data_IF_991659710053
#
_entry.id   IF_991659710053
#
_cell.length_a   1.000
_cell.length_b   1.000
_cell.length_c   1.000
_cell.angle_alpha   90.00
_cell.angle_beta   90.00
_cell.angle_gamma   90.00
#
_symmetry.space_group_name_H-M   'P 1'
#
loop_
_entity.id
_entity.type
_entity.pdbx_description
1 polymer ?
#
# COMPACT_ATOMS: atom_id res chain seq x y z
N UNK A 1 1.40 -33.72 -31.44
CA UNK A 1 2.03 -33.72 -30.08
C UNK A 1 3.68 -33.00 -30.10
N UNK A 2 3.77 -31.89 -29.94
CA UNK A 2 5.23 -31.58 -29.53
C UNK A 2 6.01 -31.87 -29.17
N UNK A 3 7.58 -32.57 -29.17
CA UNK A 3 8.58 -33.04 -28.56
C UNK A 3 8.95 -32.16 -27.32
N UNK A 4 8.92 -32.76 -26.02
CA UNK A 4 9.21 -31.87 -24.83
C UNK A 4 10.44 -31.94 -25.17
N UNK A 5 10.81 -30.58 -25.01
CA UNK A 5 12.37 -30.09 -24.80
C UNK A 5 12.94 -30.83 -23.04
N UNK A 6 13.66 -31.28 -23.55
CA UNK A 6 15.01 -31.67 -22.41
C UNK A 6 14.78 -31.04 -21.12
N UNK A 7 14.93 -31.18 -19.84
CA UNK A 7 14.86 -29.64 -18.85
C UNK A 7 16.69 -29.99 -18.72
N UNK A 8 17.33 -29.02 -18.98
CA UNK A 8 18.95 -28.88 -18.95
C UNK A 8 19.23 -30.04 -17.15
N UNK A 9 20.24 -30.20 -17.13
CA UNK A 9 21.05 -31.46 -16.14
C UNK A 9 21.05 -30.13 -14.80
N UNK A 10 20.53 -30.79 -13.71
CA UNK A 10 20.67 -30.15 -12.23
C UNK A 10 22.24 -30.08 -11.91
N UNK A 11 23.62 -28.69 -11.24
CA UNK A 11 24.34 -28.91 -10.83
C UNK A 11 24.27 -30.07 -9.47
N UNK A 12 25.22 -30.46 -9.80
CA UNK A 12 26.12 -31.49 -9.31
C UNK A 12 26.17 -30.91 -7.96
N UNK A 13 25.89 -31.20 -6.19
CA UNK A 13 26.94 -30.32 -5.12
C UNK A 13 28.44 -31.17 -5.42
N UNK A 14 29.20 -29.80 -4.74
CA UNK A 14 30.53 -30.22 -4.47
C UNK A 14 31.04 -31.98 -3.73
N UNK A 15 31.44 -32.42 -4.02
CA UNK A 15 31.92 -33.72 -3.18
C UNK A 15 33.00 -33.17 -1.72
N UNK A 16 32.29 -32.93 -0.65
CA UNK A 16 33.65 -32.47 0.51
C UNK A 16 32.65 -32.40 1.81
N UNK A 17 31.82 -32.02 1.90
CA UNK A 17 31.35 -31.73 3.38
C UNK A 17 30.95 -32.86 4.14
N UNK A 18 31.81 -32.56 5.93
CA UNK A 18 31.66 -34.17 6.39
C UNK A 18 30.22 -34.21 6.93
N UNK A 19 29.14 -35.15 7.19
CA UNK A 19 28.56 -34.98 7.66
C UNK A 19 28.57 -35.94 9.21
N UNK A 20 28.16 -35.51 9.80
CA UNK A 20 28.43 -36.19 11.33
C UNK A 20 28.87 -35.20 12.58
N UNK A 21 27.99 -34.28 12.56
CA UNK A 21 27.97 -33.47 14.06
C UNK A 21 27.34 -34.27 14.97
N UNK A 22 27.40 -35.58 15.19
CA UNK A 22 26.73 -36.73 16.38
C UNK A 22 27.38 -35.70 17.81
N UNK A 23 26.18 -35.27 18.40
CA UNK A 23 26.41 -34.62 19.64
C UNK A 23 25.73 -35.52 20.63
N UNK A 24 26.55 -36.22 21.53
CA UNK A 24 26.34 -36.97 22.56
C UNK A 24 25.60 -36.59 23.55
N UNK A 25 24.21 -37.29 23.61
CA UNK A 25 23.83 -37.01 24.64
C UNK A 25 24.57 -36.23 26.16
N UNK A 26 24.06 -35.06 26.56
CA UNK A 26 24.86 -34.69 27.91
C UNK A 26 24.00 -34.49 28.77
N UNK A 27 23.95 -35.62 29.99
CA UNK A 27 23.14 -35.70 31.02
C UNK A 27 22.90 -34.18 32.29
N UNK A 28 21.81 -33.74 31.74
CA UNK A 28 21.89 -31.95 32.79
C UNK A 28 22.27 -32.32 34.30
N UNK A 29 22.70 -32.22 35.23
CA UNK A 29 22.04 -32.30 36.68
C UNK A 29 21.03 -31.74 37.28
N UNK A 30 20.45 -32.27 37.88
CA UNK A 30 19.65 -31.56 38.76
C UNK A 30 20.46 -30.31 39.63
N UNK A 31 20.13 -29.48 39.57
CA UNK A 31 20.35 -28.04 40.51
C UNK A 31 19.86 -28.27 42.03
N UNK A 32 20.47 -28.21 43.02
CA UNK A 32 19.53 -28.11 44.33
C UNK A 32 19.17 -26.49 44.67
N UNK A 33 18.35 -26.82 45.30
CA UNK A 33 17.75 -25.41 46.11
C UNK A 33 19.05 -24.63 46.95
N UNK A 34 18.29 -23.30 46.59
CA UNK A 34 19.40 -22.36 47.94
C UNK A 34 18.04 -21.26 48.11
N UNK A 35 17.38 -21.48 49.43
CA UNK A 35 16.39 -20.51 50.43
C UNK A 35 16.76 -18.95 49.90
N UNK A 36 15.36 -18.42 50.55
CA UNK A 36 15.09 -16.44 50.09
C UNK A 36 16.01 -16.00 50.81
N UNK A 37 17.04 -15.05 50.19
CA UNK A 37 17.26 -13.78 50.50
C UNK A 37 17.05 -12.51 50.15
N UNK A 38 16.25 -11.73 51.57
CA UNK A 38 15.77 -10.50 51.09
C UNK A 38 17.18 -9.42 51.03
N UNK A 39 16.80 -8.79 49.77
CA UNK A 39 17.63 -7.65 49.85
C UNK A 39 16.82 -6.32 49.42
N UNK A 40 17.18 -5.41 50.29
CA UNK A 40 16.19 -3.77 50.35
C UNK A 40 16.77 -2.94 49.01
N UNK A 41 15.63 -2.56 48.25
CA UNK A 41 15.48 -0.96 48.33
C UNK A 41 16.91 -0.23 47.54
N UNK A 42 16.52 0.40 46.12
CA UNK A 42 17.65 1.45 45.63
C UNK A 42 17.12 2.28 46.96
N UNK A 43 18.69 3.55 47.04
CA UNK A 43 18.33 4.81 47.14
C UNK A 43 17.76 5.87 46.45
N UNK A 44 16.95 6.74 46.88
CA UNK A 44 16.57 8.08 46.21
C UNK A 44 17.47 8.99 46.01
N UNK A 45 17.31 9.74 44.95
CA UNK A 45 18.06 10.61 44.74
C UNK A 45 17.86 11.66 45.67
N UNK A 46 19.17 12.89 46.61
CA UNK A 46 18.42 14.27 46.87
C UNK A 46 18.44 15.51 46.22
N UNK A 47 17.89 15.44 46.05
CA UNK A 47 16.98 17.27 45.53
C UNK A 47 15.95 17.99 45.79
N UNK A 48 15.88 18.54 47.58
CA UNK A 48 15.19 19.38 47.76
C UNK A 48 14.78 21.03 47.69
N UNK A 49 14.27 21.65 47.35
CA UNK A 49 14.39 23.28 47.37
C UNK A 49 13.07 23.49 46.52
N UNK A 50 12.77 24.53 47.16
CA UNK A 50 11.85 24.96 48.36
C UNK A 50 10.25 25.03 47.44
N UNK A 51 10.05 25.53 48.59
CA UNK A 51 8.18 25.95 48.77
C UNK A 51 8.12 27.33 48.32
N UNK A 52 7.47 27.60 47.01
CA UNK A 52 6.70 28.93 47.53
C UNK A 52 5.55 29.09 47.90
N UNK A 53 5.22 29.42 49.03
CA UNK A 53 4.27 29.77 50.06
C UNK A 53 3.42 31.26 48.77
N UNK A 54 2.37 31.44 49.02
CA UNK A 54 1.73 32.89 49.36
C UNK A 54 0.79 33.23 47.99
N UNK A 55 -0.34 32.75 47.52
CA UNK A 55 -1.42 33.48 47.04
C UNK A 55 -2.36 33.52 47.83
N UNK A 56 -3.37 33.76 48.45
CA UNK A 56 -4.48 34.05 49.34
C UNK A 56 -5.76 34.98 48.30
N UNK A 57 -6.60 34.16 48.32
CA UNK A 57 -7.84 34.96 47.93
C UNK A 57 -8.73 35.22 46.47
N UNK A 58 -9.50 34.11 46.67
CA UNK A 58 -10.50 34.80 46.02
C UNK A 58 -11.43 33.46 45.79
N UNK A 59 -12.73 33.16 47.31
CA UNK A 59 -13.87 32.69 47.18
C UNK A 59 -14.44 33.67 47.28
N UNK A 60 -15.43 34.43 46.18
CA UNK A 60 -16.60 34.81 45.89
C UNK A 60 -17.72 33.95 45.34
N UNK A 61 -18.40 33.24 45.96
CA UNK A 61 -19.74 32.79 45.73
C UNK A 61 -20.26 33.15 44.64
N UNK A 62 -21.41 32.01 43.92
CA UNK A 62 -22.35 31.86 43.43
C UNK A 62 -22.72 30.81 42.99
N UNK A 63 -23.18 29.72 43.69
CA UNK A 63 -24.56 29.93 44.23
C UNK A 63 -25.93 30.00 43.28
N UNK A 64 -26.15 29.08 42.24
CA UNK A 64 -28.00 29.64 41.77
C UNK A 64 -28.12 29.66 40.57
N UNK A 65 -27.86 28.90 39.27
CA UNK A 65 -29.02 29.01 38.43
C UNK A 65 -29.39 27.47 37.69
N UNK A 66 -30.62 27.62 37.94
CA UNK A 66 -30.79 26.46 36.71
C UNK A 66 -31.36 27.60 35.33
N UNK A 67 -30.68 27.20 34.22
CA UNK A 67 -30.63 28.05 33.43
C UNK A 67 -31.16 26.80 31.73
N UNK A 68 -32.83 26.88 32.00
CA UNK A 68 -33.20 26.04 30.94
C UNK A 68 -32.72 27.19 29.50
N UNK A 69 -32.01 26.41 29.06
CA UNK A 69 -31.86 27.55 27.69
C UNK A 69 -33.08 27.28 26.57
N UNK A 70 -33.64 28.16 26.24
CA UNK A 70 -34.51 28.17 25.13
C UNK A 70 -33.70 28.41 23.85
N UNK A 71 -34.08 27.18 22.91
CA UNK A 71 -34.18 27.20 21.40
C UNK A 71 -34.22 28.95 20.98
N UNK A 72 -33.88 29.16 19.89
CA UNK A 72 -34.36 30.47 19.27
C UNK A 72 -35.14 29.92 18.10
N UNK A 73 -36.26 30.52 18.27
CA UNK A 73 -37.80 30.36 17.16
C UNK A 73 -37.14 31.08 16.15
N UNK A 74 -36.90 30.31 14.91
CA UNK A 74 -36.68 30.81 13.37
C UNK A 74 -35.86 29.92 12.59
N UNK A 75 -35.24 28.74 12.78
CA UNK A 75 -34.31 27.80 11.39
C UNK A 75 -35.76 27.44 10.80
N UNK A 76 -35.44 27.41 9.58
CA UNK A 76 -36.34 26.76 8.70
C UNK A 76 -35.74 25.30 8.75
N UNK A 77 -37.30 24.59 8.26
CA UNK A 77 -37.06 22.95 8.43
C UNK A 77 -36.28 22.29 7.34
N UNK A 78 -35.26 21.63 7.84
CA UNK A 78 -34.24 21.01 6.91
C UNK A 78 -35.66 20.24 5.93
N UNK A 79 -34.68 20.10 4.39
CA UNK A 79 -35.63 19.48 3.58
C UNK A 79 -36.22 18.11 4.08
N UNK A 80 -37.65 17.62 3.55
CA UNK A 80 -37.74 16.52 4.05
C UNK A 80 -37.08 15.26 2.93
N UNK A 81 -36.96 14.15 3.67
CA UNK A 81 -36.13 12.87 2.23
C UNK A 81 -37.30 12.76 1.59
N UNK A 82 -37.01 12.72 0.33
CA UNK A 82 -37.76 12.29 -0.82
C UNK A 82 -37.65 10.88 -1.07
N UNK A 83 -38.82 10.17 -0.49
CA UNK A 83 -39.50 9.06 -0.59
C UNK A 83 -39.42 8.74 -2.02
N UNK A 84 -38.35 7.62 -2.70
CA UNK A 84 -38.36 7.34 -4.04
C UNK A 84 -39.66 6.66 -3.82
N UNK A 85 -40.60 6.40 -4.87
CA UNK A 85 -41.50 5.86 -5.89
C UNK A 85 -40.57 4.70 -5.86
N UNK A 86 -41.24 3.37 -6.02
CA UNK A 86 -40.52 1.82 -6.56
C UNK A 86 -41.05 1.91 -8.25
N UNK A 87 -39.84 2.13 -8.36
CA UNK A 87 -40.19 1.97 -10.00
C UNK A 87 -40.43 0.53 -10.60
N UNK A 88 -41.07 0.92 -11.33
CA UNK A 88 -41.75 -0.56 -12.01
C UNK A 88 -41.07 -1.09 -13.24
N UNK A 89 -40.58 -2.17 -13.36
CA UNK A 89 -40.14 -3.33 -14.52
C UNK A 89 -40.96 -2.90 -16.08
N UNK A 90 -40.44 -2.72 -16.72
CA UNK A 90 -40.60 -3.00 -18.14
C UNK A 90 -40.74 -2.24 -19.20
N UNK A 91 -39.58 -1.32 -19.87
CA UNK A 91 -39.97 -0.91 -21.16
C UNK A 91 -38.81 -0.70 -21.85
N UNK A 92 -38.53 -1.49 -22.57
CA UNK A 92 -37.25 -1.44 -23.73
C UNK A 92 -36.82 -0.04 -24.66
N UNK A 93 -35.94 0.32 -24.16
CA UNK A 93 -35.78 1.41 -25.35
C UNK A 93 -35.79 1.08 -26.65
N UNK A 94 -36.07 1.68 -27.53
CA UNK A 94 -35.60 1.70 -29.03
C UNK A 94 -34.31 2.55 -29.33
N UNK A 95 -33.75 1.98 -30.20
CA UNK A 95 -32.57 2.46 -31.30
C UNK A 95 -32.65 3.36 -31.43
N UNK A 96 -32.00 4.80 -30.48
CA UNK A 96 -31.48 5.92 -31.72
C UNK A 96 -30.15 6.04 -31.65
N UNK A 97 -30.00 5.57 -33.17
CA UNK A 97 -28.49 6.37 -33.70
C UNK A 97 -29.10 8.12 -34.36
N UNK A 98 -28.23 9.14 -33.34
CA UNK A 98 -27.94 10.04 -34.05
C UNK A 98 -27.49 11.13 -33.17
N UNK A 99 -26.08 12.21 -33.74
CA UNK A 99 -26.03 13.63 -33.95
C UNK A 99 -25.36 13.98 -32.78
N UNK A 100 -23.72 14.17 -32.94
CA UNK A 100 -22.74 14.60 -32.13
C UNK A 100 -23.88 16.39 -32.19
N UNK A 101 -23.56 17.08 -31.13
CA UNK A 101 -23.72 18.64 -31.14
C UNK A 101 -22.44 19.84 -31.24
N UNK A 102 -22.31 20.50 -31.85
CA UNK A 102 -21.25 21.34 -32.05
C UNK A 102 -21.42 22.33 -31.00
N UNK A 103 -21.26 23.08 -30.07
CA UNK A 103 -21.39 24.29 -29.53
C UNK A 103 -21.08 23.97 -28.18
N UNK A 104 -19.46 24.40 -27.60
CA UNK A 104 -18.85 24.54 -26.31
C UNK A 104 -18.92 26.04 -26.44
N UNK A 105 -19.72 26.85 -25.67
CA UNK A 105 -19.34 28.61 -25.41
C UNK A 105 -17.98 28.92 -24.48
N UNK A 106 -17.32 29.33 -24.87
CA UNK A 106 -16.43 30.30 -24.08
C UNK A 106 -16.95 31.18 -22.70
N UNK A 107 -16.69 29.80 -21.77
CA UNK A 107 -16.84 30.67 -20.16
C UNK A 107 -15.85 30.59 -18.96
N UNK A 108 -15.18 31.27 -18.85
CA UNK A 108 -13.65 31.12 -18.06
C UNK A 108 -14.85 31.85 -16.70
N UNK A 109 -14.43 31.04 -15.34
CA UNK A 109 -14.87 31.86 -14.31
C UNK A 109 -13.60 32.95 -13.84
N UNK A 110 -14.65 33.89 -13.52
CA UNK A 110 -14.19 35.23 -12.69
C UNK A 110 -13.99 35.02 -11.26
N UNK A 111 -12.89 34.78 -10.66
CA UNK A 111 -12.72 34.75 -9.30
C UNK A 111 -11.17 34.72 -8.77
N UNK A 112 -9.93 35.57 -9.32
CA UNK A 112 -8.86 35.84 -8.76
C UNK A 112 -9.65 36.96 -7.31
N UNK A 113 -8.97 36.53 -6.29
CA UNK A 113 -8.89 37.16 -5.08
C UNK A 113 -8.13 38.52 -4.96
N UNK A 114 -8.43 39.50 -4.67
CA UNK A 114 -7.85 41.04 -4.57
C UNK A 114 -6.86 40.82 -3.70
N UNK A 115 -5.64 41.58 -3.18
CA UNK A 115 -4.91 41.07 -2.05
C UNK A 115 -3.46 40.54 -2.09
N UNK A 116 -2.42 40.68 -3.04
CA UNK A 116 -1.35 41.18 -2.80
C UNK A 116 -0.88 42.32 -2.82
N UNK A 117 -0.03 42.79 -1.27
CA UNK A 117 0.26 44.00 -0.68
C UNK A 117 1.78 44.42 -1.70
N UNK A 118 1.88 45.48 -2.02
CA UNK A 118 2.77 46.28 -2.35
C UNK A 118 4.27 46.29 -1.58
N UNK A 119 5.26 45.62 -1.77
CA UNK A 119 6.44 45.94 -0.83
C UNK A 119 6.94 45.00 -0.52
N UNK A 120 7.22 43.75 -1.10
CA UNK A 120 8.95 42.61 -0.96
C UNK A 120 9.85 43.98 -1.37
N UNK A 121 11.02 44.28 -0.40
CA UNK A 121 11.90 44.94 -1.02
C UNK A 121 12.76 43.96 -1.98
N UNK A 122 13.42 44.35 -2.76
CA UNK A 122 14.79 43.63 -3.79
C UNK A 122 15.72 43.24 -2.68
N UNK A 123 15.74 42.04 -1.80
CA UNK A 123 16.61 41.26 -1.41
C UNK A 123 17.63 40.33 -2.41
N UNK A 124 18.85 41.28 -2.85
CA UNK A 124 19.73 40.89 -3.02
C UNK A 124 19.52 40.00 -3.96
N UNK A 125 20.10 39.34 -5.11
CA UNK A 125 20.69 38.22 -5.87
C UNK A 125 22.32 38.40 -5.40
N UNK A 126 23.14 37.24 -5.14
CA UNK A 126 23.84 37.32 -4.75
C UNK A 126 24.67 37.53 -6.25
N UNK A 127 26.10 38.42 -5.52
CA UNK A 127 26.89 38.41 -7.08
C UNK A 127 27.39 37.33 -8.04
N UNK A 128 27.22 37.39 -9.07
CA UNK A 128 28.16 36.31 -9.94
C UNK A 128 29.01 35.83 -9.06
N UNK A 129 29.21 34.97 -9.24
CA UNK A 129 30.70 33.92 -8.41
C UNK A 129 31.67 34.41 -9.84
N UNK A 130 32.76 34.88 -9.50
CA UNK A 130 34.11 34.84 -10.43
C UNK A 130 34.81 33.89 -10.20
N UNK A 131 35.58 32.91 -11.51
CA UNK A 131 36.38 32.10 -11.26
C UNK A 131 35.86 30.73 -11.39
N UNK A 132 35.24 29.88 -12.12
CA UNK A 132 35.42 28.88 -12.84
C UNK A 132 37.08 28.47 -13.38
N UNK A 133 38.00 27.64 -12.56
CA UNK A 133 38.78 27.75 -13.88
C UNK A 133 38.97 26.76 -14.68
N UNK A 134 39.32 27.35 -16.05
CA UNK A 134 39.92 26.86 -17.57
C UNK A 134 40.94 26.26 -16.97
N UNK A 135 40.90 24.93 -16.76
CA UNK A 135 41.84 24.05 -16.71
C UNK A 135 40.91 22.62 -16.64
N UNK A 136 41.06 22.70 -18.06
CA UNK A 136 40.68 21.43 -18.97
C UNK A 136 42.23 20.48 -19.41
N UNK A 137 42.76 19.76 -18.48
CA UNK A 137 43.79 18.65 -19.08
C UNK A 137 44.14 18.27 -20.64
N UNK A 138 45.28 19.40 -20.98
CA UNK A 138 45.39 18.52 -22.07
C UNK A 138 45.51 16.94 -22.34
N UNK A 139 45.18 15.92 -23.11
CA UNK A 139 45.55 15.07 -22.94
C UNK A 139 45.08 13.61 -22.85
N UNK A 140 43.64 13.62 -22.97
CA UNK A 140 43.32 12.34 -23.16
C UNK A 140 43.41 12.01 -24.53
N UNK A 141 44.00 10.65 -24.90
CA UNK A 141 44.28 10.15 -26.23
C UNK A 141 42.76 9.91 -26.72
N UNK A 142 41.74 9.99 -27.03
CA UNK A 142 40.77 9.59 -28.56
C UNK A 142 41.27 8.49 -28.83
N UNK A 143 41.18 7.32 -28.15
CA UNK A 143 41.04 5.93 -28.55
C UNK A 143 39.76 5.84 -29.48
N UNK A 144 39.98 6.32 -30.56
CA UNK A 144 39.38 5.63 -31.90
C UNK A 144 39.43 3.95 -31.69
N UNK A 145 37.56 3.58 -31.46
CA UNK A 145 37.08 2.19 -31.58
C UNK A 145 38.23 1.50 -33.01
N UNK A 146 38.46 0.20 -33.01
CA UNK A 146 39.11 -0.52 -34.28
C UNK A 146 38.19 -0.20 -35.17
N UNK A 147 38.28 0.27 -36.54
CA UNK A 147 37.58 0.42 -37.37
C UNK A 147 36.97 -0.81 -37.90
N UNK A 148 36.08 -1.48 -38.47
CA UNK A 148 35.93 -3.01 -38.65
C UNK A 148 36.81 -2.75 -39.95
N UNK A 149 36.86 -3.99 -40.37
CA UNK A 149 37.17 -4.47 -42.11
C UNK A 149 36.70 -4.65 -43.18
N UNK A 150 36.77 -3.93 -43.93
CA UNK A 150 36.16 -4.15 -45.14
C UNK A 150 35.90 -5.01 -45.86
N UNK A 151 34.42 -5.39 -46.08
CA UNK A 151 33.40 -6.22 -46.55
C UNK A 151 33.83 -6.68 -47.97
N UNK A 152 34.30 -8.26 -48.12
CA UNK A 152 34.74 -8.44 -49.63
C UNK A 152 33.39 -7.68 -50.45
N UNK A 153 33.78 -7.91 -51.51
CA UNK A 153 32.72 -7.25 -52.66
C UNK A 153 31.84 -8.18 -52.82
N UNK A 154 30.58 -8.39 -52.87
CA UNK A 154 29.52 -8.87 -53.04
C UNK A 154 29.34 -8.74 -54.97
N UNK A 155 29.36 -10.11 -55.57
CA UNK A 155 29.32 -10.06 -56.93
C UNK A 155 27.75 -9.50 -57.10
N UNK A 156 27.81 -9.22 -57.94
CA UNK A 156 26.08 -8.21 -58.75
C UNK A 156 25.61 -9.17 -58.97
N UNK A 157 24.35 -9.68 -58.35
CA UNK A 157 23.55 -10.69 -58.67
C UNK A 157 22.29 -10.42 -59.69
N UNK A 158 23.11 -10.19 -60.95
CA UNK A 158 22.27 -10.57 -62.36
C UNK A 158 20.82 -10.88 -62.20
N UNK A 159 19.84 -10.08 -62.15
CA UNK A 159 18.34 -10.66 -62.67
C UNK A 159 16.94 -10.32 -61.80
N UNK A 160 16.99 -8.94 -61.91
CA UNK A 160 15.94 -7.88 -61.45
C UNK A 160 15.88 -7.01 -62.49
N UNK A 161 14.41 -6.91 -62.70
CA UNK A 161 13.62 -7.01 -63.91
C UNK A 161 13.82 -4.96 -64.43
N UNK A 162 14.15 -4.51 -64.70
CA UNK A 162 13.85 -3.22 -64.95
C UNK A 162 12.60 -2.39 -65.45
N UNK A 163 11.97 -2.05 -64.35
CA UNK A 163 10.86 -1.66 -63.93
C UNK A 163 10.10 -0.67 -63.24
N UNK A 164 10.34 0.78 -63.21
CA UNK A 164 9.42 1.91 -63.25
C UNK A 164 10.17 2.65 -61.40
N UNK A 165 11.49 2.62 -61.28
CA UNK A 165 11.71 3.55 -60.56
C UNK A 165 11.60 4.62 -60.72
N UNK A 166 10.89 5.17 -59.88
CA UNK A 166 10.33 6.58 -59.74
C UNK A 166 11.45 6.90 -59.10
N UNK A 167 11.36 8.27 -58.69
CA UNK A 167 12.46 8.57 -57.58
C UNK A 167 11.76 8.57 -56.28
N UNK A 168 11.49 7.70 -55.23
CA UNK A 168 11.72 7.48 -54.29
C UNK A 168 12.58 8.49 -53.73
N UNK A 169 11.33 9.52 -53.20
CA UNK A 169 11.44 10.79 -52.76
C UNK A 169 13.04 11.23 -51.90
N UNK A 170 13.55 11.52 -51.86
CA UNK A 170 15.07 11.65 -50.86
C UNK A 170 14.85 12.08 -49.79
N UNK A 171 13.49 12.90 -49.29
CA UNK A 171 13.13 13.07 -48.24
C UNK A 171 12.13 11.88 -47.41
N UNK A 172 11.56 10.96 -48.15
CA UNK A 172 10.87 10.02 -47.54
C UNK A 172 12.37 8.77 -46.66
N UNK A 173 13.56 8.64 -47.18
CA UNK A 173 14.28 8.08 -47.01
C UNK A 173 15.20 8.60 -45.67
N UNK A 174 15.09 10.36 -45.88
CA UNK A 174 15.54 10.77 -44.84
C UNK A 174 15.37 10.64 -43.43
N UNK A 175 13.02 11.01 -43.65
CA UNK A 175 12.61 10.70 -42.69
C UNK A 175 12.67 9.46 -42.08
N UNK A 176 12.87 8.56 -42.77
CA UNK A 176 13.10 6.81 -42.26
C UNK A 176 14.04 6.58 -41.49
N UNK A 177 15.50 7.25 -41.48
CA UNK A 177 16.99 7.03 -40.91
C UNK A 177 16.64 8.11 -39.81
N UNK A 178 15.87 9.24 -39.65
CA UNK A 178 15.46 9.95 -38.42
C UNK A 178 14.90 9.37 -37.75
N UNK A 179 13.45 8.29 -38.41
CA UNK A 179 13.19 7.62 -37.05
C UNK A 179 13.69 6.64 -36.97
N UNK A 180 14.66 5.60 -37.02
CA UNK A 180 15.49 4.63 -36.83
C UNK A 180 16.22 5.48 -35.50
N UNK A 181 17.01 6.04 -36.18
CA UNK A 181 18.20 6.86 -35.11
C UNK A 181 17.54 7.44 -33.65
N UNK A 182 15.82 7.85 -34.10
CA UNK A 182 15.68 8.21 -32.61
C UNK A 182 14.92 7.00 -32.11
N UNK A 183 14.59 5.74 -32.70
CA UNK A 183 14.20 4.39 -32.16
C UNK A 183 15.74 3.98 -31.38
N UNK A 184 17.18 3.74 -31.75
CA UNK A 184 18.26 3.49 -31.53
C UNK A 184 18.51 4.02 -30.23
N UNK A 185 18.13 5.50 -30.22
CA UNK A 185 18.75 6.48 -29.03
C UNK A 185 17.57 5.95 -28.09
N UNK A 186 16.44 6.04 -27.81
CA UNK A 186 15.24 5.70 -27.13
C UNK A 186 16.00 4.13 -27.03
N UNK A 187 16.46 3.23 -27.28
CA UNK A 187 17.01 1.96 -26.71
C UNK A 187 18.64 1.91 -25.91
N UNK A 188 18.97 3.14 -26.66
CA UNK A 188 20.25 2.92 -25.84
C UNK A 188 20.57 3.50 -24.73
N UNK A 189 19.09 4.46 -24.36
CA UNK A 189 19.15 4.86 -22.67
C UNK A 189 18.06 4.14 -21.75
N UNK A 190 17.79 2.76 -22.51
CA UNK A 190 17.25 2.27 -21.71
C UNK A 190 18.26 0.93 -21.83
N UNK A 191 19.47 0.52 -22.46
CA UNK A 191 20.18 -0.69 -22.70
C UNK A 191 21.25 -0.54 -21.44
N UNK A 192 20.28 -1.48 -21.42
CA UNK A 192 21.01 -1.84 -19.47
C UNK A 192 20.76 -1.92 -18.12
N UNK A 193 19.41 -1.49 -17.92
CA UNK A 193 18.26 -1.04 -17.51
C UNK A 193 17.46 -2.00 -17.36
N UNK A 194 16.95 -2.57 -16.18
CA UNK A 194 16.24 -3.84 -15.91
C UNK A 194 14.62 -2.90 -16.68
N UNK A 195 13.69 -3.86 -17.10
CA UNK A 195 12.40 -3.49 -17.71
C UNK A 195 11.72 -3.00 -16.90
N UNK A 196 11.72 -3.73 -15.61
CA UNK A 196 10.65 -3.07 -14.62
C UNK A 196 11.15 -1.74 -13.92
N UNK A 197 12.47 -1.63 -13.96
CA UNK A 197 12.78 -0.09 -13.33
C UNK A 197 12.76 1.08 -14.69
N UNK A 198 12.57 0.38 -15.84
CA UNK A 198 12.12 1.29 -16.77
C UNK A 198 10.78 1.70 -17.15
N UNK A 199 9.93 0.77 -16.99
CA UNK A 199 8.71 1.03 -16.75
C UNK A 199 8.06 2.03 -15.58
N UNK A 200 8.97 1.77 -14.21
CA UNK A 200 8.67 2.34 -13.05
C UNK A 200 8.69 3.86 -13.41
N UNK A 201 9.83 4.02 -14.14
CA UNK A 201 10.50 5.44 -14.34
C UNK A 201 10.05 6.05 -15.15
N UNK A 202 9.28 5.25 -16.20
CA UNK A 202 8.46 6.42 -17.65
C UNK A 202 7.11 6.23 -16.58
N UNK A 203 6.32 5.79 -16.01
CA UNK A 203 5.39 5.56 -15.41
C UNK A 203 5.17 7.36 -14.37
N UNK A 204 6.95 7.08 -13.48
CA UNK A 204 6.37 8.08 -12.43
C UNK A 204 7.40 9.19 -12.77
N UNK A 205 7.48 9.56 -14.38
CA UNK A 205 8.54 10.54 -14.75
C UNK A 205 9.60 10.92 -13.98
N UNK A 206 10.62 9.59 -13.39
CA UNK A 206 11.53 9.98 -13.07
C UNK A 206 12.94 10.24 -14.05
N UNK A 207 13.54 11.09 -13.69
CA UNK A 207 14.72 11.60 -14.23
C UNK A 207 15.93 10.49 -14.38
N UNK A 208 16.59 10.68 -15.79
CA UNK A 208 17.25 9.41 -15.90
C UNK A 208 18.44 8.95 -15.51
N UNK A 209 18.69 10.34 -14.38
CA UNK A 209 19.62 10.17 -13.26
C UNK A 209 19.23 9.36 -12.33
N UNK A 210 17.83 9.30 -11.59
CA UNK A 210 17.57 8.76 -10.71
C UNK A 210 17.39 7.13 -10.93
N UNK A 211 16.75 6.93 -11.91
CA UNK A 211 16.17 5.50 -13.02
C UNK A 211 18.02 4.95 -12.91
N UNK A 212 19.00 5.28 -13.13
CA UNK A 212 20.56 5.09 -13.11
C UNK A 212 20.71 4.22 -11.81
N UNK A 213 20.57 5.49 -10.93
CA UNK A 213 21.17 4.70 -9.21
C UNK A 213 20.15 3.72 -8.96
N UNK A 214 18.83 3.99 -9.09
CA UNK A 214 17.79 2.84 -8.75
C UNK A 214 19.04 1.53 -9.21
N UNK A 215 18.70 1.31 -10.97
CA UNK A 215 19.35 0.50 -11.40
C UNK A 215 20.92 -0.55 -11.07
N UNK A 216 21.50 0.63 -10.35
CA UNK A 216 22.83 0.38 -10.23
C UNK A 216 22.55 0.06 -8.63
N UNK A 217 21.77 0.11 -7.31
CA UNK A 217 21.06 -0.36 -6.44
C UNK A 217 20.53 -1.78 -6.63
N UNK A 218 19.51 -1.84 -7.24
CA UNK A 218 19.28 -2.70 -7.62
C UNK A 218 19.63 -3.99 -8.08
N UNK A 219 20.86 -3.75 -9.10
CA UNK A 219 21.65 -4.44 -8.99
C UNK A 219 22.75 -5.36 -7.90
N UNK A 220 22.12 -4.51 -6.80
CA UNK A 220 23.54 -5.14 -5.83
C UNK A 220 22.04 -5.70 -4.58
N UNK A 221 21.18 -5.61 -5.00
CA UNK A 221 20.05 -6.60 -3.81
C UNK A 221 19.38 -7.48 -4.76
N UNK A 222 20.07 -8.34 -5.49
CA UNK A 222 19.23 -9.11 -6.40
C UNK A 222 18.07 -9.99 -5.76
N UNK A 223 18.19 -10.37 -4.44
CA UNK A 223 17.51 -11.19 -3.80
C UNK A 223 16.10 -10.95 -3.13
N UNK A 224 16.32 -9.37 -2.96
CA UNK A 224 15.20 -8.44 -2.39
C UNK A 224 14.55 -7.73 -3.30
N UNK A 225 14.74 -7.65 -5.18
CA UNK A 225 14.26 -7.15 -6.24
C UNK A 225 12.79 -7.04 -6.43
N UNK A 226 12.64 -7.91 -6.06
CA UNK A 226 10.95 -8.07 -6.51
C UNK A 226 10.06 -7.33 -5.12
N UNK A 227 10.62 -7.53 -4.01
CA UNK A 227 9.72 -6.61 -3.10
C UNK A 227 10.24 -5.43 -3.02
N UNK A 228 11.17 -5.12 -2.86
CA UNK A 228 11.83 -3.10 -3.10
C UNK A 228 11.10 -2.62 -4.14
N UNK A 229 10.93 -3.42 -5.31
CA UNK A 229 10.15 -3.30 -6.93
C UNK A 229 8.61 -2.75 -6.33
N UNK A 230 8.50 -3.26 -5.33
CA UNK A 230 6.52 -2.95 -4.97
C UNK A 230 6.74 -2.20 -4.17
N UNK A 231 7.35 -1.86 -3.37
CA UNK A 231 7.30 -1.63 -1.99
C UNK A 231 7.40 -0.02 -2.83
N UNK A 232 8.97 0.66 -3.88
CA UNK A 232 8.86 1.58 -4.68
C UNK A 232 7.30 1.83 -4.77
N UNK A 233 6.84 1.22 -5.85
CA UNK A 233 5.84 1.74 -6.74
C UNK A 233 4.67 2.18 -5.72
N UNK A 234 4.42 1.07 -4.49
CA UNK A 234 3.22 1.77 -4.05
C UNK A 234 4.22 3.27 -2.66
N UNK A 235 4.98 3.16 -3.01
CA UNK A 235 5.73 4.69 -2.28
C UNK A 235 5.32 5.77 -3.23
N UNK A 236 6.00 5.24 -4.53
CA UNK A 236 5.62 6.56 -4.94
C UNK A 236 4.61 6.89 -6.34
N UNK A 237 3.40 6.18 -6.02
CA UNK A 237 2.12 6.69 -5.99
C UNK A 237 1.25 7.53 -5.92
N UNK A 238 1.81 7.77 -4.53
CA UNK A 238 1.00 8.62 -3.43
C UNK A 238 1.90 10.12 -3.27
N UNK A 239 3.04 10.19 -3.92
CA UNK A 239 4.08 11.29 -3.46
C UNK A 239 3.91 12.70 -4.55
N UNK A 240 3.93 13.59 -3.64
CA UNK A 240 3.77 14.56 -4.59
C UNK A 240 5.26 15.03 -5.43
N UNK A 241 6.16 14.40 -4.93
CA UNK A 241 7.74 14.24 -5.74
C UNK A 241 8.10 13.29 -5.90
N UNK A 242 7.94 12.27 -7.12
CA UNK A 242 8.34 11.01 -6.79
C UNK A 242 9.47 11.14 -6.74
N UNK A 243 10.88 11.92 -8.00
CA UNK A 243 11.90 11.47 -7.96
C UNK A 243 12.93 12.10 -7.17
N UNK A 244 12.59 12.91 -6.08
CA UNK A 244 12.86 12.99 -4.49
C UNK A 244 12.68 12.37 -4.08
N UNK A 245 11.37 11.56 -3.47
CA UNK A 245 11.10 10.31 -2.77
C UNK A 245 11.86 9.09 -2.82
N UNK A 246 12.05 9.15 -4.59
CA UNK A 246 12.99 7.91 -4.65
C UNK A 246 14.56 7.89 -4.27
N UNK A 247 14.95 8.72 -4.38
CA UNK A 247 16.55 8.97 -3.67
C UNK A 247 16.51 8.92 -2.55
N UNK A 248 15.36 9.46 -1.70
CA UNK A 248 15.76 9.43 -0.05
C UNK A 248 15.35 7.86 0.22
N UNK A 249 14.67 7.44 -0.47
CA UNK A 249 14.69 5.62 -0.44
C UNK A 249 15.78 4.78 -1.57
N UNK A 250 16.72 5.36 -1.98
CA UNK A 250 18.01 4.87 -2.65
C UNK A 250 19.05 5.39 -1.55
N UNK A 251 18.87 6.47 -0.77
CA UNK A 251 19.85 6.56 0.29
C UNK A 251 19.40 5.28 1.22
N UNK A 252 18.08 5.16 1.92
CA UNK A 252 17.65 4.01 2.43
C UNK A 252 18.23 2.43 2.08
N UNK A 253 18.53 2.70 1.36
CA UNK A 253 18.54 1.34 0.89
C UNK A 253 20.67 1.14 0.65
N UNK A 254 21.15 2.27 0.86
CA UNK A 254 22.60 2.41 0.59
C UNK A 254 22.78 2.55 2.10
N UNK A 255 22.19 2.87 3.14
CA UNK A 255 22.43 2.33 5.05
C UNK A 255 21.97 1.46 5.25
N UNK A 256 21.47 0.22 4.38
CA UNK A 256 20.80 -0.58 4.86
C UNK A 256 19.70 -0.73 5.85
N UNK A 257 18.92 0.65 5.62
CA UNK A 257 17.58 0.98 6.57
C UNK A 257 16.26 0.64 5.88
N UNK A 258 16.80 0.32 4.37
CA UNK A 258 15.37 0.71 3.48
C UNK A 258 14.58 -1.07 3.51
N UNK A 259 13.64 -1.56 4.39
CA UNK A 259 12.72 -2.35 4.41
C UNK A 259 12.02 -2.49 3.64
N UNK A 260 12.07 -3.18 2.27
CA UNK A 260 11.20 -3.16 1.57
C UNK A 260 9.48 -4.37 2.19
N UNK A 261 8.74 -4.43 0.97
CA UNK A 261 7.96 -5.02 1.05
C UNK A 261 7.93 -6.42 2.22
N UNK A 262 9.00 -7.18 1.87
CA UNK A 262 9.17 -8.54 2.65
C UNK A 262 9.47 -7.92 4.28
N UNK A 263 9.49 -6.96 4.68
CA UNK A 263 10.08 -6.42 5.67
C UNK A 263 9.02 -6.23 6.63
N UNK A 264 7.74 -6.02 6.40
CA UNK A 264 6.38 -5.77 6.92
C UNK A 264 6.52 -6.85 8.03
N UNK A 265 6.53 -6.86 9.13
CA UNK A 265 6.38 -8.21 9.93
C UNK A 265 4.72 -9.18 9.68
N UNK A 266 5.74 -10.61 8.99
CA UNK A 266 4.42 -11.24 9.68
C UNK A 266 3.34 -11.17 9.73
N UNK A 267 3.10 -11.07 10.85
CA UNK A 267 2.30 -10.59 12.08
C UNK A 267 1.08 -8.99 11.06
N UNK A 268 2.10 -7.88 10.65
CA UNK A 268 1.00 -7.01 10.19
C UNK A 268 0.69 -7.74 8.85
N UNK A 269 1.31 -8.37 7.65
CA UNK A 269 1.01 -9.27 6.85
C UNK A 269 -0.14 -10.23 7.12
N UNK A 270 -0.35 -10.98 8.08
CA UNK A 270 -0.94 -11.51 7.93
C UNK A 270 -2.55 -10.69 8.72
N UNK A 271 -2.07 -9.77 9.58
CA UNK A 271 -3.48 -8.64 9.73
C UNK A 271 -4.18 -7.94 8.51
N UNK A 272 -3.27 -7.43 7.64
CA UNK A 272 -3.82 -6.73 6.36
C UNK A 272 -4.63 -8.14 5.74
N UNK A 273 -3.89 -9.16 5.62
CA UNK A 273 -4.99 -10.18 4.57
C UNK A 273 -5.65 -10.49 4.97
N UNK A 274 -6.10 -10.89 6.59
CA UNK A 274 -7.43 -10.97 7.48
C UNK A 274 -8.34 -10.30 7.20
N UNK A 275 -8.39 -8.20 6.90
CA UNK A 275 -8.87 -7.44 7.15
C UNK A 275 -9.16 -6.94 5.88
N UNK A 276 -8.51 -7.68 4.71
CA UNK A 276 -8.58 -7.33 3.42
C UNK A 276 -7.89 -5.43 3.15
N UNK A 277 -7.07 -5.23 4.10
CA UNK A 277 -6.52 -3.99 4.22
C UNK A 277 -5.81 -3.52 2.75
N UNK A 278 -5.73 -2.69 2.24
CA UNK A 278 -5.06 -2.12 0.74
C UNK A 278 -3.51 -1.92 1.34
N UNK A 279 -2.67 -2.66 0.32
CA UNK A 279 -1.24 -2.35 0.29
C UNK A 279 -0.59 -1.38 1.15
N UNK A 280 -1.36 0.12 0.77
CA UNK A 280 -1.04 1.26 1.25
C UNK A 280 -0.88 1.42 2.77
N UNK A 281 -2.16 1.02 3.25
CA UNK A 281 -2.95 0.76 4.42
C UNK A 281 -1.82 -0.43 5.61
N UNK A 282 -1.13 -0.94 4.71
CA UNK A 282 -0.64 -2.07 5.78
C UNK A 282 0.88 -1.74 6.05
N UNK A 283 1.53 -1.30 4.55
CA UNK A 283 2.99 -0.46 4.78
C UNK A 283 2.63 0.83 5.86
N UNK A 284 2.27 1.11 5.34
CA UNK A 284 2.24 2.56 6.57
C UNK A 284 1.53 1.93 8.15
N UNK A 285 0.66 1.08 8.70
CA UNK A 285 0.46 0.07 9.80
C UNK A 285 2.07 0.15 10.19
N UNK A 286 2.76 -0.93 9.41
CA UNK A 286 4.19 -1.56 10.07
C UNK A 286 4.86 -0.08 10.86
N UNK A 287 5.23 0.77 9.27
CA UNK A 287 6.05 2.27 9.81
C UNK A 287 5.72 2.52 10.70
N UNK A 288 4.24 2.75 11.53
CA UNK A 288 4.15 3.33 12.86
C UNK A 288 3.94 2.44 14.13
N UNK A 289 3.55 1.12 13.76
CA UNK A 289 4.09 0.13 15.14
C UNK A 289 5.63 0.47 15.71
N UNK A 290 6.15 -0.02 14.35
CA UNK A 290 7.53 0.22 14.73
C UNK A 290 7.75 0.93 15.17
N UNK A 291 7.43 2.37 15.98
CA UNK A 291 7.54 3.45 16.86
C UNK A 291 7.26 3.50 17.77
N UNK A 292 6.16 2.31 18.04
CA UNK A 292 5.00 2.02 19.36
C UNK A 292 5.79 1.16 20.13
N UNK A 293 5.92 1.31 21.58
CA UNK A 293 6.63 0.58 22.49
C UNK A 293 5.66 -0.56 22.83
N UNK A 294 3.85 -0.94 22.52
CA UNK A 294 3.13 -1.86 22.49
C UNK A 294 2.48 -2.16 21.17
N UNK A 295 3.74 -2.52 20.01
CA UNK A 295 3.05 -2.57 18.60
C UNK A 295 1.57 -3.87 19.01
N UNK A 296 1.75 -4.69 19.52
CA UNK A 296 0.89 -5.88 19.80
C UNK A 296 -0.57 -5.69 20.16
N UNK A 297 -0.75 -4.38 21.80
CA UNK A 297 -1.71 -4.20 22.33
C UNK A 297 -2.06 -2.77 21.30
N UNK A 298 -1.42 -2.40 20.39
CA UNK A 298 -2.28 -1.08 19.51
C UNK A 298 -2.77 -2.32 18.48
N UNK A 299 -2.74 -3.08 17.87
CA UNK A 299 -2.99 -4.12 16.74
C UNK A 299 -4.34 -4.52 17.05
N UNK A 300 -4.18 -5.01 18.43
CA UNK A 300 -5.60 -5.77 19.25
C UNK A 300 -6.49 -4.66 19.10
N UNK A 301 -6.26 -3.42 19.19
CA UNK A 301 -7.48 -2.37 19.68
C UNK A 301 -7.91 -2.31 17.95
N UNK A 302 -6.81 -2.01 16.79
CA UNK A 302 -7.48 -1.98 15.68
C UNK A 302 -8.15 -2.86 15.19
N UNK A 303 -7.66 -4.20 15.44
CA UNK A 303 -8.47 -4.99 15.30
C UNK A 303 -10.20 -4.93 15.38
N UNK A 304 -10.42 -4.57 16.77
CA UNK A 304 -11.43 -4.55 17.36
C UNK A 304 -12.54 -3.19 16.24
N UNK A 305 -11.91 -2.27 16.17
CA UNK A 305 -12.78 -1.27 15.28
C UNK A 305 -12.58 -1.97 13.57
N UNK A 306 -11.66 -2.41 13.00
CA UNK A 306 -11.72 -3.44 11.93
C UNK A 306 -13.06 -3.94 11.24
N UNK A 307 -13.06 -4.98 12.76
CA UNK A 307 -14.21 -6.00 12.64
C UNK A 307 -15.85 -5.23 12.87
N UNK A 308 -15.81 -4.30 13.04
CA UNK A 308 -17.77 -3.27 13.18
C UNK A 308 -17.48 -2.22 11.91
N UNK A 309 -15.93 -2.13 11.04
CA UNK A 309 -16.30 -1.51 10.09
C UNK A 309 -16.58 -1.96 8.41
N UNK A 310 -17.29 -1.42 7.73
CA UNK A 310 -17.41 -1.80 5.94
C UNK A 310 -16.23 -1.23 5.40
N UNK A 311 -15.86 -0.73 5.89
CA UNK A 311 -14.70 0.01 5.14
C UNK A 311 -12.86 -0.21 5.68
N UNK A 312 -12.54 -1.15 6.13
CA UNK A 312 -11.28 -1.26 7.33
C UNK A 312 -10.25 -0.68 6.73
N UNK A 313 -9.85 -0.29 5.59
CA UNK A 313 -9.03 0.79 4.84
C UNK A 313 -8.83 1.90 5.08
N UNK A 314 -9.88 2.45 5.06
CA UNK A 314 -10.29 3.95 5.04
C UNK A 314 -10.11 4.26 6.59
N UNK A 315 -10.90 3.06 7.88
CA UNK A 315 -10.85 3.79 9.12
C UNK A 315 -9.48 3.83 9.36
N UNK A 316 -8.61 3.13 8.70
CA UNK A 316 -7.62 2.45 9.27
C UNK A 316 -6.48 3.54 9.20
N UNK A 317 -6.50 4.08 7.78
CA UNK A 317 -6.06 5.72 7.31
C UNK A 317 -6.01 6.45 8.74
N UNK A 318 -7.68 6.46 9.35
CA UNK A 318 -7.93 7.72 10.18
C UNK A 318 -7.08 7.51 11.27
N UNK A 319 -7.81 5.98 11.88
CA UNK A 319 -6.92 5.56 13.16
C UNK A 319 -4.93 5.84 13.27
N UNK A 320 -3.95 5.45 11.66
CA UNK A 320 -3.18 5.48 11.85
C UNK A 320 -2.80 7.13 11.84
N UNK A 321 -3.53 8.02 11.96
CA UNK A 321 -3.06 9.94 11.51
C UNK A 321 -2.88 9.89 13.24
N UNK A 322 -4.12 9.81 14.02
CA UNK A 322 -3.66 9.47 15.96
C UNK A 322 -2.70 8.49 16.28
N UNK A 323 -2.59 7.43 15.61
CA UNK A 323 -0.96 6.52 16.20
C UNK A 323 0.35 7.29 15.71
N UNK A 324 -0.15 8.59 14.86
CA UNK A 324 1.28 8.79 14.86
C UNK A 324 1.94 10.11 15.71
N UNK A 325 0.69 10.71 16.20
CA UNK A 325 0.84 11.80 17.21
C UNK A 325 0.51 11.19 18.66
N UNK A 326 0.81 9.72 18.46
CA UNK A 326 1.22 9.32 19.75
C UNK A 326 0.27 8.54 20.70
N UNK A 327 -1.12 8.91 20.03
CA UNK A 327 -2.30 9.21 21.03
C UNK A 327 -2.94 7.67 21.41
N UNK A 328 -2.88 7.32 22.22
CA UNK A 328 -3.75 5.85 22.46
C UNK A 328 -4.84 5.11 21.86
N UNK A 329 -4.57 4.34 20.62
CA UNK A 329 -5.91 4.02 20.31
C UNK A 329 -7.20 3.71 21.17
N UNK A 330 -8.45 4.77 20.52
CA UNK A 330 -9.63 5.05 21.52
C UNK A 330 -10.40 3.25 21.70
N UNK A 331 -11.22 2.94 22.48
CA UNK A 331 -12.07 1.87 22.08
C UNK A 331 -13.33 1.95 21.03
N UNK A 332 -13.58 1.06 20.57
CA UNK A 332 -14.97 1.58 19.28
C UNK A 332 -16.14 1.78 20.40
N UNK A 333 -16.45 2.77 20.20
CA UNK A 333 -18.18 3.54 20.14
C UNK A 333 -18.91 3.61 19.49
N UNK A 334 -18.79 3.22 18.26
CA UNK A 334 -19.76 2.46 17.51
C UNK A 334 -20.51 1.49 17.42
N UNK A 335 -21.36 1.31 17.27
CA UNK A 335 -22.57 -0.03 16.43
C UNK A 335 -21.74 -0.69 15.69
N UNK A 336 -22.08 -2.01 15.53
CA UNK A 336 -21.42 -2.30 14.18
C UNK A 336 -22.16 -1.85 12.75
N UNK A 337 -21.55 -1.81 11.91
CA UNK A 337 -21.58 -0.90 10.77
C UNK A 337 -22.34 -1.80 10.25
N UNK A 338 -23.36 -1.76 9.52
CA UNK A 338 -24.64 -2.82 8.33
C UNK A 338 -23.73 -2.73 7.75
N UNK A 339 -23.63 -4.60 7.28
CA UNK A 339 -22.42 -5.03 5.96
C UNK A 339 -21.40 -5.57 7.07
N UNK A 340 -21.04 -4.71 8.22
CA UNK A 340 -19.56 -5.18 9.24
C UNK A 340 -19.62 -7.33 8.89
N UNK A 341 -18.47 -7.61 9.47
CA UNK A 341 -17.94 -9.18 9.88
C UNK A 341 -19.08 -9.35 11.20
N UNK A 342 -18.99 -8.76 12.26
CA UNK A 342 -20.12 -8.38 13.50
C UNK A 342 -21.44 -8.55 13.33
N UNK A 343 -21.67 -7.47 12.50
CA UNK A 343 -23.53 -7.39 12.03
C UNK A 343 -23.79 -8.49 10.83
N UNK A 344 -23.08 -9.04 10.51
CA UNK A 344 -23.55 -10.67 9.65
C UNK A 344 -23.35 -11.44 10.79
N UNK A 345 -21.76 -11.63 11.47
CA UNK A 345 -22.59 -12.61 12.55
C UNK A 345 -23.53 -12.51 13.44
N UNK A 346 -24.31 -11.38 13.83
CA UNK A 346 -25.45 -11.10 14.85
C UNK A 346 -26.33 -11.59 14.06
N UNK A 347 -26.47 -11.15 12.58
CA UNK A 347 -27.43 -11.12 11.30
C UNK A 347 -27.91 -13.17 11.36
N UNK A 348 -26.48 -14.13 11.31
CA UNK A 348 -26.44 -15.37 11.15
C UNK A 348 -27.03 -15.91 12.69
N UNK A 349 -26.59 -14.91 13.90
CA UNK A 349 -26.84 -15.70 14.76
C UNK A 349 -28.56 -15.78 15.01
N UNK A 350 -29.05 -14.37 15.03
CA UNK A 350 -30.59 -14.36 14.98
C UNK A 350 -31.36 -14.86 13.76
N UNK A 351 -30.57 -15.47 12.54
CA UNK A 351 -31.03 -16.59 11.64
C UNK A 351 -31.66 -17.97 12.15
N UNK A 352 -30.11 -18.28 12.74
CA UNK A 352 -29.97 -19.59 13.49
C UNK A 352 -31.11 -19.58 14.70
N UNK A 353 -30.92 -18.72 15.21
CA UNK A 353 -31.91 -18.70 16.69
C UNK A 353 -33.64 -19.13 15.85
N UNK A 354 -34.12 -18.08 14.74
CA UNK A 354 -35.35 -18.10 14.25
C UNK A 354 -35.44 -19.73 13.72
N UNK A 355 -34.50 -20.30 12.83
CA UNK A 355 -34.48 -21.85 12.49
C UNK A 355 -35.20 -22.81 13.82
N UNK A 356 -33.75 -22.67 14.73
CA UNK A 356 -34.05 -24.00 15.59
C UNK A 356 -35.41 -23.83 16.50
N UNK A 357 -36.23 -22.67 16.50
CA UNK A 357 -37.65 -22.64 17.22
C UNK A 357 -39.15 -23.12 15.93
N UNK A 358 -38.60 -23.12 14.89
CA UNK A 358 -39.35 -23.96 13.32
C UNK A 358 -39.22 -24.93 13.45
N UNK A 359 -38.07 -25.89 13.72
CA UNK A 359 -37.55 -27.41 13.40
C UNK A 359 -38.01 -27.84 14.89
N UNK A 360 -38.07 -27.40 15.49
CA UNK A 360 -38.80 -28.10 16.72
C UNK A 360 -40.29 -28.42 16.85
N UNK A 361 -40.81 -28.04 16.10
CA UNK A 361 -42.42 -27.96 16.22
C UNK A 361 -43.22 -28.89 14.95
N UNK A 362 -42.19 -29.73 14.12
CA UNK A 362 -42.33 -30.32 13.28
C UNK A 362 -42.10 -31.95 13.63
N UNK A 363 -40.80 -32.32 14.69
CA UNK A 363 -39.85 -33.61 15.08
C UNK A 363 -41.20 -33.86 16.25
N UNK A 364 -42.04 -33.17 16.78
CA UNK A 364 -43.21 -33.91 17.89
C UNK A 364 -44.10 -34.91 17.06
N UNK A 365 -44.29 -33.73 15.85
CA UNK A 365 -45.98 -34.79 14.95
C UNK A 365 -45.44 -36.07 14.42
N UNK A 366 -44.33 -36.38 14.33
CA UNK A 366 -43.60 -37.83 13.98
C UNK A 366 -43.23 -39.00 15.07
N UNK A 367 -42.89 -38.59 16.07
CA UNK A 367 -42.45 -39.72 17.21
C UNK A 367 -44.51 -40.04 17.55
N UNK A 368 -45.56 -39.18 17.38
CA UNK A 368 -46.88 -39.75 17.90
C UNK A 368 -47.25 -40.95 16.91
N UNK A 369 -46.69 -40.73 15.77
CA UNK A 369 -46.76 -41.98 14.38
C UNK A 369 -46.01 -42.78 14.92
N UNK A 370 -45.46 -43.17 15.37
CA UNK A 370 -44.35 -44.06 15.29
C UNK A 370 -44.85 -44.99 16.63
N UNK A 371 -45.73 -44.73 17.77
CA UNK A 371 -46.32 -44.96 18.84
C UNK A 371 -47.46 -46.08 18.43
N UNK A 372 -48.47 -45.09 17.61
CA UNK A 372 -49.36 -46.14 17.14
C UNK A 372 -49.14 -47.19 16.19
N UNK A 373 -48.25 -47.09 15.51
CA UNK A 373 -47.58 -48.50 14.84
C UNK A 373 -47.22 -49.64 16.07
N UNK A 374 -46.41 -49.58 16.91
CA UNK A 374 -46.03 -50.46 18.10
C UNK A 374 -47.38 -50.83 19.19
N UNK A 375 -48.32 -50.46 19.15
CA UNK A 375 -49.45 -50.77 20.22
C UNK A 375 -50.10 -51.49 19.60
N UNK A 376 -50.70 -52.35 18.11
CA UNK A 376 -51.34 -53.11 18.02
C UNK A 376 -51.30 -54.56 17.65
N UNK A 377 -50.37 -54.69 18.18
CA UNK A 377 -49.94 -55.98 17.83
C UNK A 377 -49.91 -56.71 19.30
N UNK A 378 -50.81 -57.49 19.86
CA UNK A 378 -50.46 -57.84 21.15
C UNK A 378 -51.69 -58.69 22.11
N UNK A 379 -52.48 -59.18 21.67
CA UNK A 379 -53.86 -59.59 21.66
C UNK A 379 -54.33 -60.78 20.57
N UNK A 380 -53.43 -62.12 21.28
CA UNK A 380 -54.11 -63.59 20.37
C UNK A 380 -53.19 -64.49 21.04
N UNK A 381 -53.76 -65.86 21.46
CA UNK A 381 -53.41 -66.88 21.44
C UNK A 381 -52.33 -66.91 23.00
N UNK A 382 -53.19 -67.89 24.15
CA UNK A 382 -54.14 -69.24 24.00
C UNK A 382 -53.15 -70.08 24.74
N UNK A 383 -54.16 -71.03 25.51
CA UNK A 383 -54.28 -72.04 26.26
C UNK A 383 -54.79 -72.00 27.78
#
# INVERSE_FOLDING_TARGET
MPPMLGMPPVPEPPPGMPSGLDLPGGLFPPFPGGSPGSDPGPPNPPGSMPAISGMPGMQTAMQGMMGVGGLPPGAPPPPAPSVQAPLQPGLQPPNMSAGLPPGMPPGMPPGMPPGMPPGMPSLGMPPSMPGMPSGMPPGLPLALPPRPPPLPPVPPKAGMPPGGGGPLDSEAIAQMRFQQAAAEYEQSKTAGIAPEIAELAEYHGLDERATRALDEEMKKRRDTFDADMQALWVGLEGARNPSGLLMMKLKDMRMGTFRGMSALDARVQEFAKKYRLDTQAAVKLGEVLDKREDPDGDMGKIARHLERSNKPSSLMMMLLRDLREGKPVKEPQHAAAIGSKVHEKELDRLMKRSRSRKGCRSRSRDRERDRERRGGGGGGGGG
#
